data_IF_746591066465
#
_entry.id   IF_746591066465
#
_cell.length_a   1.000
_cell.length_b   1.000
_cell.length_c   1.000
_cell.angle_alpha   90.00
_cell.angle_beta   90.00
_cell.angle_gamma   90.00
#
_symmetry.space_group_name_H-M   'P 1'
#
loop_
_entity.id
_entity.type
_entity.pdbx_description
1 polymer ?
#
# COMPACT_ATOMS: atom_id res chain seq x y z
N UNK A 1 -3.57 -26.62 16.47
CA UNK A 1 -1.79 -26.56 16.53
C UNK A 1 -1.62 -25.97 15.08
N UNK A 2 -0.36 -25.28 14.87
CA UNK A 2 -0.35 -23.92 14.03
C UNK A 2 -0.49 -24.44 12.53
N UNK A 3 -1.21 -23.93 11.39
CA UNK A 3 -1.66 -24.13 10.25
C UNK A 3 -0.18 -23.30 9.74
N UNK A 4 0.61 -24.11 8.95
CA UNK A 4 1.95 -23.28 8.29
C UNK A 4 1.36 -22.20 7.60
N UNK A 5 0.44 -22.38 6.63
CA UNK A 5 -0.21 -21.09 6.31
C UNK A 5 -0.81 -19.65 6.85
N UNK A 6 -1.31 -20.00 8.40
CA UNK A 6 -1.01 -19.10 9.83
C UNK A 6 0.41 -18.18 9.77
N UNK A 7 1.33 -18.76 9.55
CA UNK A 7 2.95 -18.67 9.62
C UNK A 7 3.09 -17.71 8.27
N UNK A 8 2.66 -18.17 7.06
CA UNK A 8 3.35 -17.53 5.98
C UNK A 8 2.26 -16.06 5.51
N UNK A 9 1.32 -16.17 6.19
CA UNK A 9 0.05 -14.90 5.96
C UNK A 9 0.91 -13.70 7.08
N UNK A 10 0.75 -14.35 8.13
CA UNK A 10 1.70 -13.24 8.72
C UNK A 10 2.98 -12.25 8.94
N UNK A 11 4.13 -13.97 8.48
CA UNK A 11 5.10 -13.44 7.45
C UNK A 11 4.94 -11.60 6.76
N UNK A 12 3.77 -11.81 5.67
CA UNK A 12 3.62 -11.41 4.30
C UNK A 12 3.21 -10.02 5.43
N UNK A 13 2.17 -9.71 6.21
CA UNK A 13 1.65 -9.00 6.88
C UNK A 13 2.52 -8.28 7.77
N UNK A 14 3.34 -8.65 8.06
CA UNK A 14 4.65 -8.01 8.75
C UNK A 14 5.91 -7.54 8.05
N UNK A 15 6.17 -8.31 6.77
CA UNK A 15 6.55 -7.51 6.01
C UNK A 15 6.16 -6.22 4.86
N UNK A 16 4.93 -6.35 4.86
CA UNK A 16 3.97 -4.79 4.76
C UNK A 16 4.19 -3.65 6.15
N UNK A 17 3.89 -4.15 6.78
CA UNK A 17 3.95 -3.18 7.72
C UNK A 17 5.55 -2.27 7.79
N UNK A 18 6.14 -3.61 7.49
CA UNK A 18 7.94 -3.02 8.07
C UNK A 18 7.88 -1.82 6.89
N UNK A 19 7.59 -2.18 5.55
CA UNK A 19 7.65 -1.73 4.57
C UNK A 19 6.96 -0.03 4.63
N UNK A 20 6.16 -0.16 5.64
CA UNK A 20 5.14 1.24 5.73
C UNK A 20 6.28 1.98 6.43
N UNK A 21 6.62 0.97 7.48
CA UNK A 21 7.40 2.01 8.59
C UNK A 21 8.90 2.47 8.30
N UNK A 22 9.32 1.72 6.88
CA UNK A 22 10.88 2.82 6.28
C UNK A 22 10.58 3.56 5.47
N UNK A 23 9.35 3.72 5.12
CA UNK A 23 8.46 4.96 4.41
C UNK A 23 7.93 6.03 5.02
N UNK A 24 7.57 5.60 6.58
CA UNK A 24 7.22 7.05 7.19
C UNK A 24 5.30 7.20 7.53
N UNK A 25 4.88 5.88 6.60
CA UNK A 25 3.61 6.28 6.01
C UNK A 25 2.97 5.26 7.56
N UNK A 26 1.66 5.56 8.07
CA UNK A 26 0.92 5.13 9.00
C UNK A 26 0.09 3.91 8.18
N UNK A 27 0.58 2.49 8.52
CA UNK A 27 0.19 1.30 8.09
C UNK A 27 -0.94 0.86 8.32
N UNK A 28 -1.98 1.33 8.96
CA UNK A 28 -3.77 1.45 9.12
C UNK A 28 -4.03 2.19 8.16
N UNK A 29 -3.62 3.37 8.07
CA UNK A 29 -4.13 4.21 6.79
C UNK A 29 -4.03 3.40 5.33
N UNK A 30 -2.85 3.02 4.66
CA UNK A 30 -2.07 2.28 4.06
C UNK A 30 -2.90 0.89 3.70
N UNK A 31 -3.27 0.53 4.94
CA UNK A 31 -4.26 -0.70 4.74
C UNK A 31 -5.51 -0.46 4.14
N UNK A 32 -6.07 0.35 5.14
CA UNK A 32 -7.02 0.62 4.96
C UNK A 32 -7.65 1.21 3.66
N UNK A 33 -6.72 2.10 2.52
CA UNK A 33 -7.13 2.58 1.44
C UNK A 33 -6.57 1.44 0.67
N UNK A 34 -5.63 0.56 0.35
CA UNK A 34 -5.32 -0.77 -0.15
C UNK A 34 -6.58 -1.82 -0.46
N UNK A 35 -6.98 -1.92 1.01
CA UNK A 35 -7.98 -2.93 1.03
C UNK A 35 -9.14 -2.49 0.60
N UNK A 36 -9.49 -1.45 0.53
CA UNK A 36 -10.72 -0.70 -0.16
C UNK A 36 -10.39 0.06 -1.43
N UNK A 37 -9.14 -0.05 -2.64
CA UNK A 37 -9.38 -0.17 -3.47
C UNK A 37 -9.01 -1.65 -4.27
N UNK A 38 -8.60 -2.00 -3.70
CA UNK A 38 -8.27 -3.68 -4.63
C UNK A 38 -9.64 -4.08 -5.16
N UNK A 39 -10.78 -4.28 -4.78
CA UNK A 39 -11.80 -4.52 -5.35
C UNK A 39 -12.14 -4.34 -7.04
N UNK A 40 -11.84 -2.93 -6.94
CA UNK A 40 -11.70 -2.01 -8.15
C UNK A 40 -10.25 -2.26 -8.92
N UNK A 41 -9.33 -2.45 -8.44
CA UNK A 41 -7.95 -2.32 -9.01
C UNK A 41 -7.62 -3.23 -10.40
N UNK A 42 -6.86 -3.20 -11.52
CA UNK A 42 -6.84 -4.03 -12.13
C UNK A 42 -5.15 -4.81 -11.66
N UNK A 43 -4.63 -5.92 -11.95
CA UNK A 43 -3.39 -6.74 -11.29
C UNK A 43 -2.16 -5.80 -12.00
N UNK A 44 -2.82 -5.07 -13.18
CA UNK A 44 -1.37 -4.09 -13.68
C UNK A 44 -1.35 -3.21 -13.00
N UNK A 45 -2.18 -2.43 -11.90
CA UNK A 45 -2.31 -2.03 -11.13
C UNK A 45 -1.76 -1.73 -10.13
N UNK A 46 -1.48 -2.87 -9.32
CA UNK A 46 -1.43 -3.56 -8.01
C UNK A 46 0.43 -3.12 -7.39
N UNK A 47 0.82 -2.76 -8.47
CA UNK A 47 2.75 -2.07 -8.37
C UNK A 47 2.06 -0.50 -7.69
N UNK A 48 1.60 0.20 -8.19
CA UNK A 48 1.34 1.45 -8.04
C UNK A 48 0.61 1.56 -6.40
N UNK A 49 0.12 0.22 -5.60
CA UNK A 49 -0.21 0.39 -4.63
C UNK A 49 1.03 -0.20 -3.60
N UNK A 50 2.65 -0.37 -3.84
CA UNK A 50 3.49 -0.38 -3.23
C UNK A 50 3.83 0.99 -2.18
N UNK A 51 4.20 0.87 -1.02
CA UNK A 51 4.07 1.94 0.00
C UNK A 51 4.52 2.58 -0.47
N UNK A 52 5.59 3.17 -1.01
CA UNK A 52 6.44 4.05 -1.71
C UNK A 52 5.46 5.09 -2.34
N UNK A 53 4.75 4.48 -3.37
CA UNK A 53 4.31 4.43 -4.65
C UNK A 53 2.49 5.18 -4.21
N UNK A 54 2.31 4.52 -3.27
CA UNK A 54 1.42 4.78 -2.30
C UNK A 54 1.14 6.08 -1.83
N UNK A 55 2.56 6.07 -1.02
CA UNK A 55 3.06 7.68 -0.25
C UNK A 55 3.00 8.50 -1.33
N UNK A 56 3.17 8.45 -2.43
CA UNK A 56 3.84 9.51 -3.80
C UNK A 56 2.36 9.92 -4.44
N UNK A 57 1.50 9.22 -4.10
CA UNK A 57 0.09 9.55 -4.74
C UNK A 57 -0.41 10.04 -3.69
N UNK A 58 -0.60 9.70 -3.08
CA UNK A 58 -1.28 10.61 -1.54
C UNK A 58 -0.56 12.05 -1.49
N UNK A 59 0.74 11.86 -1.82
CA UNK A 59 1.71 13.69 -1.34
C UNK A 59 0.75 14.19 -2.35
N UNK A 60 -0.25 15.06 -2.56
CA UNK A 60 -0.92 16.31 -3.33
C UNK A 60 0.75 16.75 -4.43
N UNK A 61 1.21 15.79 -6.21
CA UNK A 61 1.67 17.17 -6.63
C UNK A 61 0.95 18.21 -7.16
N UNK A 62 1.04 19.11 -5.90
CA UNK A 62 1.53 20.80 -6.15
C UNK A 62 0.70 21.03 -7.61
N UNK A 63 -0.42 21.58 -7.57
CA UNK A 63 -0.86 20.88 -9.19
C UNK A 63 0.10 21.65 -10.30
N UNK A 64 0.27 20.77 -11.18
CA UNK A 64 0.76 21.08 -12.26
C UNK A 64 -0.72 22.39 -13.04
N UNK A 65 -0.54 23.50 -12.59
CA UNK A 65 -1.27 24.56 -13.55
C UNK A 65 -1.62 23.48 -15.10
N UNK A 66 -2.59 22.86 -15.93
CA UNK A 66 -2.29 22.96 -17.25
C UNK A 66 -2.89 23.89 -17.56
N UNK A 67 -1.95 24.93 -18.20
CA UNK A 67 -2.13 26.31 -18.39
C UNK A 67 -2.27 26.04 -20.09
N UNK A 68 -3.31 25.83 -20.22
CA UNK A 68 -3.81 25.89 -21.74
C UNK A 68 -3.21 27.90 -22.50
#
# INVERSE_FOLDING_TARGET
>A
MGNEASGEKTAILYIIVENCRREKIDPREYLEDVLTRLPDLKTSEVAALTPANWKRSKTPKLARPKAA
#
